data_IF_541500718527
#
_entry.id   IF_541500718527
#
_cell.length_a   1.000
_cell.length_b   1.000
_cell.length_c   1.000
_cell.angle_alpha   90.00
_cell.angle_beta   90.00
_cell.angle_gamma   90.00
#
_symmetry.space_group_name_H-M   'P 1'
#
loop_
_entity.id
_entity.type
_entity.pdbx_description
1 polymer ?
#
# COMPACT_ATOMS: atom_id res chain seq x y z
N UNK A 1 -10.55 -31.41 27.40
CA UNK A 1 -10.70 -31.42 26.10
C UNK A 1 -11.11 -30.14 25.63
N UNK A 2 -10.04 -29.26 25.45
CA UNK A 2 -10.07 -28.12 24.41
C UNK A 2 -10.46 -28.13 23.22
N UNK A 3 -11.10 -27.80 22.71
CA UNK A 3 -12.02 -27.69 21.29
C UNK A 3 -11.73 -26.28 20.76
N UNK A 4 -10.85 -26.54 20.04
CA UNK A 4 -10.10 -25.01 19.01
C UNK A 4 -10.80 -24.89 17.91
N UNK A 5 -11.74 -24.19 18.06
CA UNK A 5 -12.60 -23.57 17.23
C UNK A 5 -11.66 -22.93 16.22
N UNK A 6 -12.02 -23.81 15.01
CA UNK A 6 -11.27 -23.48 13.50
C UNK A 6 -12.16 -22.02 13.50
N UNK A 7 -11.91 -20.82 13.03
CA UNK A 7 -12.74 -19.51 12.75
C UNK A 7 -12.08 -19.87 11.15
N UNK A 8 -13.52 -20.62 10.44
CA UNK A 8 -13.55 -20.73 9.06
C UNK A 8 -13.70 -19.10 8.51
N UNK A 9 -12.78 -18.85 7.82
CA UNK A 9 -12.40 -17.54 7.19
C UNK A 9 -13.26 -17.88 5.61
N UNK A 10 -14.28 -17.16 6.09
CA UNK A 10 -15.14 -16.64 4.85
C UNK A 10 -14.26 -16.09 3.73
N UNK A 11 -14.35 -17.05 2.34
CA UNK A 11 -13.45 -16.61 1.48
C UNK A 11 -13.86 -15.13 1.11
N UNK A 12 -13.15 -14.35 1.33
CA UNK A 12 -13.44 -12.92 1.00
C UNK A 12 -13.02 -12.48 -0.80
N UNK A 13 -14.10 -12.49 -0.65
CA UNK A 13 -13.66 -12.36 -2.35
C UNK A 13 -12.67 -11.42 -3.17
N UNK A 14 -11.79 -10.84 -3.05
CA UNK A 14 -10.16 -10.68 -3.57
C UNK A 14 -10.69 -10.89 -4.86
N UNK A 15 -11.26 -9.13 -5.69
CA UNK A 15 -11.08 -8.87 -6.52
C UNK A 15 -9.79 -7.54 -6.76
N UNK A 16 -9.30 -8.65 -8.27
CA UNK A 16 -7.95 -7.87 -8.28
C UNK A 16 -8.53 -7.14 -9.48
N UNK A 17 -7.80 -5.57 -9.46
CA UNK A 17 -8.08 -4.40 -10.42
C UNK A 17 -6.90 -3.95 -11.17
N UNK A 18 -6.16 -4.86 -11.01
CA UNK A 18 -4.52 -4.79 -11.57
C UNK A 18 -3.19 -4.73 -11.17
N UNK A 19 -2.34 -5.68 -11.96
CA UNK A 19 -1.10 -5.79 -11.38
C UNK A 19 0.27 -4.46 -12.27
N UNK A 20 0.74 -4.03 -11.66
CA UNK A 20 1.70 -2.53 -11.36
C UNK A 20 3.11 -3.19 -11.30
N UNK A 21 3.54 -3.60 -12.84
CA UNK A 21 5.14 -3.27 -12.74
C UNK A 21 5.99 -2.50 -11.74
N UNK A 22 6.64 -3.68 -10.95
CA UNK A 22 7.80 -2.48 -9.70
C UNK A 22 9.23 -2.93 -10.22
N UNK A 23 9.78 -4.00 -10.46
CA UNK A 23 11.32 -4.23 -10.38
C UNK A 23 10.98 -5.50 -10.59
N UNK A 24 12.08 -6.22 -11.82
CA UNK A 24 12.19 -7.66 -11.98
C UNK A 24 11.02 -8.50 -12.02
N UNK A 25 11.26 -9.57 -10.93
CA UNK A 25 10.09 -10.06 -10.90
C UNK A 25 8.73 -9.77 -9.84
N UNK A 26 8.96 -8.67 -9.45
CA UNK A 26 8.24 -8.06 -8.09
C UNK A 26 7.06 -6.82 -9.21
N UNK A 27 5.92 -7.34 -8.97
CA UNK A 27 4.31 -6.08 -9.36
C UNK A 27 3.91 -6.13 -8.16
N UNK A 28 3.27 -4.65 -7.93
CA UNK A 28 2.48 -4.41 -7.34
C UNK A 28 0.91 -5.24 -7.37
N UNK A 29 0.03 -5.65 -7.07
CA UNK A 29 -1.06 -5.87 -6.94
C UNK A 29 -1.96 -5.05 -6.38
N UNK A 30 -2.56 -4.50 -7.09
CA UNK A 30 -3.83 -3.59 -6.42
C UNK A 30 -5.18 -4.45 -6.42
N UNK A 31 -5.91 -4.76 -5.26
CA UNK A 31 -7.53 -5.26 -4.91
C UNK A 31 -8.10 -5.31 -4.04
N UNK A 32 -9.78 -5.15 -4.46
CA UNK A 32 -10.76 -4.44 -3.44
C UNK A 32 -11.18 -6.07 -2.76
N UNK A 33 -10.99 -6.04 -1.65
CA UNK A 33 -11.68 -7.08 -0.76
C UNK A 33 -12.82 -6.73 0.06
N UNK A 34 -14.00 -7.29 0.49
CA UNK A 34 -14.73 -7.12 1.36
C UNK A 34 -14.68 -7.94 2.56
N UNK A 35 -14.67 -7.41 3.69
CA UNK A 35 -14.85 -8.01 5.00
C UNK A 35 -15.80 -7.46 5.95
N UNK A 36 -16.37 -8.32 6.59
CA UNK A 36 -17.71 -7.76 7.42
C UNK A 36 -18.52 -6.71 6.70
N UNK A 37 -18.99 -6.74 5.55
CA UNK A 37 -19.82 -5.66 5.42
C UNK A 37 -19.27 -4.27 4.71
N UNK A 38 -17.62 -4.12 5.03
CA UNK A 38 -17.12 -2.93 4.92
C UNK A 38 -15.87 -3.67 3.57
N UNK A 39 -15.90 -2.28 2.47
CA UNK A 39 -14.88 -2.72 1.28
C UNK A 39 -13.65 -1.76 1.30
N UNK A 40 -12.01 -2.66 1.50
CA UNK A 40 -11.17 -2.34 1.57
C UNK A 40 -10.24 -2.37 0.24
N UNK A 41 -9.49 -1.36 -0.21
CA UNK A 41 -8.39 -1.35 -1.17
C UNK A 41 -6.76 -2.47 -0.84
N UNK A 42 -6.28 -3.33 -1.21
CA UNK A 42 -4.99 -3.77 -0.81
C UNK A 42 -4.05 -3.46 -1.91
N UNK A 43 -2.77 -2.72 -1.57
CA UNK A 43 -2.12 -2.21 -2.43
C UNK A 43 -0.76 -3.41 -2.05
N UNK A 44 -0.29 -4.52 -2.47
CA UNK A 44 0.62 -5.37 -2.24
C UNK A 44 1.61 -5.91 -2.74
N UNK A 45 2.64 -6.34 -2.99
CA UNK A 45 4.07 -6.47 -3.52
C UNK A 45 3.84 -8.06 -3.66
N UNK A 46 4.07 -8.93 -4.91
CA UNK A 46 3.90 -9.52 -5.43
C UNK A 46 5.10 -10.24 -6.11
N UNK A 47 5.57 -11.64 -6.17
CA UNK A 47 6.77 -11.99 -6.72
C UNK A 47 5.81 -13.30 -7.82
N UNK A 48 6.71 -12.65 -8.94
CA UNK A 48 6.26 -13.76 -10.27
C UNK A 48 7.31 -15.14 -9.99
N UNK A 49 6.89 -15.94 -9.45
CA UNK A 49 7.02 -17.38 -9.56
C UNK A 49 8.19 -18.11 -10.21
N UNK A 50 9.14 -18.45 -10.09
CA UNK A 50 10.41 -19.23 -10.47
C UNK A 50 10.03 -19.95 -11.84
N UNK A 51 9.37 -20.62 -11.67
CA UNK A 51 9.22 -21.63 -12.39
C UNK A 51 7.78 -21.39 -13.60
N UNK A 52 7.10 -20.51 -12.73
CA UNK A 52 5.77 -20.00 -13.45
C UNK A 52 5.42 -18.55 -13.44
N UNK A 53 5.76 -18.04 -13.94
CA UNK A 53 5.79 -16.18 -14.18
C UNK A 53 4.61 -16.12 -14.28
N UNK A 54 3.28 -16.44 -14.33
CA UNK A 54 2.02 -16.16 -14.16
C UNK A 54 1.50 -16.63 -12.87
N UNK A 55 1.98 -17.44 -11.95
CA UNK A 55 2.09 -17.76 -10.93
C UNK A 55 2.34 -16.11 -10.42
N UNK A 56 1.58 -16.00 -9.11
CA UNK A 56 2.12 -14.31 -8.52
C UNK A 56 1.82 -15.07 -6.66
N UNK A 57 2.72 -14.92 -6.38
CA UNK A 57 3.06 -15.37 -4.51
C UNK A 57 3.12 -13.83 -3.74
N UNK A 58 2.23 -13.54 -2.92
CA UNK A 58 1.81 -12.34 -2.24
C UNK A 58 3.54 -12.45 -0.71
N UNK A 59 3.40 -10.96 -0.68
CA UNK A 59 4.44 -10.68 0.52
C UNK A 59 3.80 -10.48 1.48
N UNK A 60 4.20 -10.03 2.67
CA UNK A 60 4.02 -9.22 4.20
C UNK A 60 4.11 -8.13 3.33
N UNK A 61 4.59 -7.23 2.27
CA UNK A 61 4.61 -5.74 2.27
C UNK A 61 3.69 -5.37 1.75
N UNK A 62 2.65 -4.22 2.21
CA UNK A 62 1.53 -4.50 1.40
C UNK A 62 0.68 -3.46 2.31
N UNK A 63 -0.43 -2.52 2.11
CA UNK A 63 -0.85 -1.50 2.87
C UNK A 63 -2.84 -1.89 2.17
N UNK A 64 -2.89 -2.14 3.41
CA UNK A 64 -5.11 -2.01 3.15
C UNK A 64 -5.61 -1.41 3.71
N UNK A 65 -6.10 -0.27 3.33
CA UNK A 65 -7.15 0.89 3.46
C UNK A 65 -9.04 0.78 3.33
N UNK A 66 -9.75 1.19 3.97
CA UNK A 66 -10.66 1.28 3.52
C UNK A 66 -11.06 2.34 2.72
N UNK A 67 -11.77 1.74 1.60
CA UNK A 67 -12.29 1.96 0.03
C UNK A 67 -12.90 3.59 -0.01
N UNK A 68 -13.89 4.05 1.34
CA UNK A 68 -13.59 5.61 1.70
C UNK A 68 -12.71 6.14 1.65
N UNK A 69 -11.56 5.70 1.69
CA UNK A 69 -10.40 6.79 1.74
C UNK A 69 -8.97 7.22 0.47
N UNK A 70 -9.83 6.01 -0.44
CA UNK A 70 -9.10 5.96 -1.45
C UNK A 70 -8.62 6.95 -2.21
N UNK A 71 -9.96 7.73 -2.33
CA UNK A 71 -9.36 8.98 -3.27
C UNK A 71 -8.58 10.40 -2.61
N UNK A 72 -8.54 10.04 -0.94
CA UNK A 72 -7.74 11.18 -0.10
C UNK A 72 -6.38 10.14 -0.79
N UNK A 73 -5.78 8.87 -0.99
CA UNK A 73 -5.26 8.03 -0.75
C UNK A 73 -4.30 8.51 -2.54
N UNK A 74 -5.04 8.54 -3.50
CA UNK A 74 -5.02 9.02 -5.09
C UNK A 74 -4.14 10.27 -5.18
N UNK A 75 -5.61 11.64 -4.58
CA UNK A 75 -5.05 13.00 -4.42
C UNK A 75 -3.35 13.08 -3.54
N UNK A 76 -2.74 12.08 -2.57
CA UNK A 76 -1.96 12.43 -1.50
C UNK A 76 -0.58 11.02 -2.65
N UNK A 77 -1.01 10.66 -3.15
CA UNK A 77 0.29 10.09 -4.42
C UNK A 77 0.53 11.28 -5.58
N UNK A 78 -1.06 12.07 -5.78
CA UNK A 78 -0.43 13.06 -6.99
C UNK A 78 0.50 14.71 -6.38
N UNK A 79 -0.06 15.06 -4.69
CA UNK A 79 0.66 15.55 -4.09
C UNK A 79 2.21 15.13 -4.13
N UNK A 80 2.47 13.69 -4.12
CA UNK A 80 3.48 13.27 -4.14
C UNK A 80 4.56 13.52 -5.12
N UNK A 81 3.66 13.18 -6.18
CA UNK A 81 4.25 13.50 -7.54
C UNK A 81 4.73 14.92 -7.75
N UNK A 82 4.12 15.57 -7.62
CA UNK A 82 4.61 16.76 -8.06
C UNK A 82 5.43 17.60 -6.67
N UNK A 83 5.57 17.08 -5.58
CA UNK A 83 6.46 17.65 -4.55
C UNK A 83 7.88 17.52 -4.84
N UNK A 84 8.69 18.54 -4.46
CA UNK A 84 9.93 18.39 -4.38
C UNK A 84 10.93 17.44 -4.41
N UNK A 85 11.74 17.17 -5.34
CA UNK A 85 12.35 15.39 -4.86
C UNK A 85 13.16 16.17 -3.68
N UNK A 86 13.32 14.63 -2.95
CA UNK A 86 14.18 14.55 -1.73
C UNK A 86 14.84 14.49 -1.58
N UNK A 87 16.32 14.87 -1.45
CA UNK A 87 17.91 14.21 -1.83
C UNK A 87 17.71 13.39 -0.28
N UNK A 88 18.64 12.12 -0.66
CA UNK A 88 19.36 11.32 0.38
C UNK A 88 20.43 11.40 0.90
N UNK A 89 20.63 12.48 2.08
CA UNK A 89 22.36 12.48 2.62
C UNK A 89 23.25 11.47 2.55
N UNK A 90 24.06 11.79 2.51
CA UNK A 90 25.31 10.87 2.36
C UNK A 90 25.54 9.73 4.01
N UNK A 91 25.35 8.63 3.59
CA UNK A 91 25.54 7.93 4.81
C UNK A 91 24.14 7.87 5.53
N UNK A 92 22.99 8.33 4.93
CA UNK A 92 21.53 7.83 5.79
C UNK A 92 21.53 6.63 4.76
N UNK A 93 20.29 5.76 5.26
CA UNK A 93 19.39 4.98 4.37
C UNK A 93 18.58 4.99 3.72
N UNK A 94 17.90 6.17 4.07
CA UNK A 94 16.18 7.01 2.96
C UNK A 94 16.00 8.38 4.10
N UNK A 95 15.70 9.12 3.13
CA UNK A 95 15.38 10.31 3.80
C UNK A 95 13.60 10.28 2.97
N UNK A 96 12.83 11.25 4.19
CA UNK A 96 12.10 10.78 3.66
C UNK A 96 11.12 12.37 4.44
N UNK A 97 10.11 12.95 3.81
CA UNK A 97 9.24 14.02 4.17
C UNK A 97 7.81 13.40 4.29
N UNK A 98 6.98 13.96 4.50
CA UNK A 98 5.35 13.78 4.68
C UNK A 98 4.47 14.47 4.30
N UNK A 99 3.50 14.47 3.11
CA UNK A 99 2.85 14.65 2.39
C UNK A 99 1.44 15.00 2.69
N UNK A 100 1.16 14.41 3.17
CA UNK A 100 -0.39 13.81 3.38
C UNK A 100 -0.94 13.19 4.92
N UNK A 101 -1.56 13.28 5.69
CA UNK A 101 -1.91 12.45 6.37
C UNK A 101 -3.43 12.39 6.46
N UNK A 102 -3.81 11.42 6.35
CA UNK A 102 -5.51 10.74 6.25
C UNK A 102 -5.81 10.00 7.59
N UNK A 103 -7.11 10.68 8.69
CA UNK A 103 -7.24 10.30 9.09
C UNK A 103 -8.26 9.10 9.44
N UNK A 104 -8.31 8.05 10.06
CA UNK A 104 -9.23 7.23 9.69
C UNK A 104 -10.08 7.01 10.80
N UNK A 105 -9.71 7.06 11.82
CA UNK A 105 -9.94 7.67 13.74
C UNK A 105 -9.14 8.07 14.30
N UNK A 106 -9.89 8.59 15.38
CA UNK A 106 -9.21 9.20 16.49
C UNK A 106 -7.92 8.49 16.90
N UNK A 107 -7.69 7.54 16.81
CA UNK A 107 -6.24 7.28 17.32
C UNK A 107 -5.56 6.32 15.77
N UNK A 108 -5.88 6.36 14.72
CA UNK A 108 -5.24 6.07 13.55
C UNK A 108 -5.31 6.67 12.11
N UNK A 109 -4.45 6.81 11.66
CA UNK A 109 -4.21 7.51 10.33
C UNK A 109 -3.40 6.65 9.41
N UNK A 110 -3.61 7.01 7.71
CA UNK A 110 -2.39 6.33 6.50
C UNK A 110 -1.92 8.33 6.62
N UNK A 111 -0.86 7.97 6.49
CA UNK A 111 0.56 9.22 5.83
C UNK A 111 1.43 8.20 4.63
N UNK A 112 1.07 9.45 3.70
CA UNK A 112 1.77 9.22 2.71
C UNK A 112 3.03 9.89 2.73
N UNK A 113 4.47 9.80 2.16
CA UNK A 113 4.92 10.60 2.60
C UNK A 113 6.33 9.96 0.91
N UNK A 114 6.94 11.06 0.79
CA UNK A 114 7.48 11.62 -0.27
C UNK A 114 9.51 11.02 0.19
N UNK A 115 10.03 10.06 -0.70
CA UNK A 115 11.84 9.86 -0.18
C UNK A 115 12.32 10.14 -0.82
N UNK A 116 14.26 9.67 -0.66
CA UNK A 116 14.93 8.64 -1.52
C UNK A 116 16.13 7.80 -0.89
N UNK A 117 16.07 7.31 -1.04
CA UNK A 117 16.93 5.88 -0.46
C UNK A 117 18.40 6.36 -1.38
N UNK A 118 19.69 5.69 -1.05
CA UNK A 118 20.71 5.68 -1.64
C UNK A 118 20.58 4.77 -3.39
N UNK A 119 19.68 4.52 -3.75
CA UNK A 119 19.39 4.48 -5.15
C UNK A 119 18.10 5.24 -6.00
N UNK A 120 17.27 5.29 -5.13
CA UNK A 120 15.88 5.57 -5.83
C UNK A 120 14.82 6.70 -4.71
N UNK A 121 14.12 7.11 -5.48
CA UNK A 121 13.24 7.64 -5.31
C UNK A 121 11.80 6.88 -4.55
N UNK A 122 11.10 7.05 -3.66
CA UNK A 122 10.18 6.12 -4.05
C UNK A 122 8.63 7.00 -2.77
N UNK A 123 7.57 6.80 -3.00
CA UNK A 123 6.49 7.24 -1.74
C UNK A 123 5.66 6.20 -1.38
N UNK A 124 6.14 6.42 0.49
CA UNK A 124 5.10 5.27 1.30
C UNK A 124 4.18 5.84 1.59
N UNK A 125 3.24 4.65 1.72
CA UNK A 125 1.40 4.82 2.34
C UNK A 125 1.85 3.74 3.40
N UNK A 126 1.76 4.45 4.73
CA UNK A 126 1.54 3.28 5.72
C UNK A 126 0.99 3.64 6.65
N UNK A 127 0.16 2.88 7.44
CA UNK A 127 -0.46 3.13 8.89
C UNK A 127 0.21 3.70 9.71
N UNK A 128 -0.34 4.96 10.95
CA UNK A 128 -0.01 5.32 11.80
C UNK A 128 -0.86 4.92 13.06
N UNK A 129 -0.76 4.77 14.13
CA UNK A 129 -1.49 4.55 15.20
C UNK A 129 -1.16 5.29 16.08
N UNK A 130 -1.76 5.47 17.22
CA UNK A 130 -1.73 6.31 18.46
C UNK A 130 -1.57 5.08 19.60
N UNK A 131 -0.78 4.86 20.17
CA UNK A 131 -0.63 3.73 21.13
C UNK A 131 -1.49 4.01 22.40
N UNK A 132 -1.01 5.36 23.13
CA UNK A 132 -2.13 5.95 24.20
C UNK A 132 -2.54 6.93 23.30
N UNK A 133 -3.94 7.27 24.53
CA UNK A 133 -4.94 8.47 24.07
C UNK A 133 -3.74 9.83 24.34
N UNK A 134 -3.72 10.83 23.27
CA UNK A 134 -3.66 12.03 23.15
C UNK A 134 -1.37 11.83 23.05
N UNK A 135 -0.66 10.45 22.73
CA UNK A 135 0.16 10.43 22.63
C UNK A 135 0.54 10.62 20.77
N UNK A 136 1.96 10.70 20.46
CA UNK A 136 2.25 10.81 19.44
C UNK A 136 1.85 9.48 18.49
N UNK A 137 1.55 9.32 16.96
CA UNK A 137 1.29 8.51 16.20
C UNK A 137 2.75 7.81 15.90
N UNK A 138 2.53 6.49 15.81
CA UNK A 138 3.89 5.33 15.65
C UNK A 138 3.72 5.18 14.65
N UNK A 139 4.61 4.83 13.06
CA UNK A 139 4.40 3.66 12.48
C UNK A 139 3.83 2.51 12.38
N UNK A 140 2.92 1.91 11.51
CA UNK A 140 2.83 0.34 11.27
C UNK A 140 4.40 -0.25 10.60
N UNK A 141 5.29 -1.55 11.77
CA UNK A 141 6.43 -2.26 10.79
C UNK A 141 5.36 -2.95 9.76
N UNK A 142 3.97 -3.54 10.39
CA UNK A 142 4.00 -4.41 8.87
C UNK A 142 2.69 -3.96 7.84
N UNK A 143 2.07 -2.74 7.71
CA UNK A 143 1.10 -2.13 7.47
C UNK A 143 1.07 -1.01 6.43
N UNK A 144 2.35 -1.67 5.36
CA UNK A 144 2.54 0.02 4.21
C UNK A 144 3.52 -1.23 3.31
N UNK A 145 3.06 0.01 2.22
CA UNK A 145 4.01 -0.72 1.22
C UNK A 145 4.39 0.69 0.46
N UNK A 146 5.86 0.70 -0.07
CA UNK A 146 6.56 1.64 -0.88
C UNK A 146 6.71 1.41 -2.21
N UNK A 147 6.26 2.18 -2.44
CA UNK A 147 5.84 2.79 -4.55
C UNK A 147 7.05 3.46 -4.76
N UNK A 148 7.68 2.56 -5.80
CA UNK A 148 8.95 2.96 -6.50
C UNK A 148 8.65 4.71 -7.35
N UNK A 149 9.21 5.41 -7.33
CA UNK A 149 9.25 6.38 -8.70
C UNK A 149 8.62 6.13 -10.09
N UNK A 150 9.40 5.34 -10.44
CA UNK A 150 9.41 4.63 -11.51
C UNK A 150 7.82 4.10 -12.03
N UNK A 151 7.11 3.31 -10.42
CA UNK A 151 5.68 2.83 -10.67
C UNK A 151 4.78 3.68 -10.34
N UNK A 152 4.70 5.11 -9.90
CA UNK A 152 4.37 5.80 -9.01
C UNK A 152 2.91 6.23 -9.94
N UNK A 153 2.74 6.40 -11.38
CA UNK A 153 2.11 7.33 -11.76
C UNK A 153 0.64 5.82 -11.94
N UNK A 154 1.26 4.60 -12.56
CA UNK A 154 0.39 3.34 -12.84
C UNK A 154 -0.06 3.22 -11.62
N UNK A 155 0.64 2.99 -10.13
CA UNK A 155 0.16 2.91 -9.71
C UNK A 155 -1.22 3.77 -8.91
N UNK A 156 -0.89 5.07 -9.32
CA UNK A 156 -2.22 6.20 -9.19
C UNK A 156 -2.98 5.78 -10.59
N UNK A 157 -2.86 5.45 -11.43
CA UNK A 157 -3.93 5.21 -12.62
C UNK A 157 -4.72 3.68 -12.22
N UNK A 158 -3.72 2.46 -11.52
CA UNK A 158 -4.76 1.94 -11.02
C UNK A 158 -5.39 1.81 -9.95
N UNK A 159 -5.13 3.10 -9.20
CA UNK A 159 -5.80 3.03 -8.22
C UNK A 159 -7.04 3.83 -8.34
N UNK A 160 -7.29 4.51 -9.54
CA UNK A 160 -8.30 4.92 -10.07
C UNK A 160 -9.56 4.21 -11.03
N UNK A 161 -9.33 2.61 -11.46
CA UNK A 161 -9.77 1.95 -11.76
C UNK A 161 -11.54 1.56 -11.02
N UNK A 162 -12.14 1.44 -11.84
CA UNK A 162 -13.78 0.86 -10.62
C UNK A 162 -13.65 -0.34 -11.26
N UNK A 163 -13.29 -1.00 -11.95
CA UNK A 163 -13.47 -2.42 -12.67
C UNK A 163 -11.95 -2.93 -12.69
N UNK A 164 -11.82 -5.15 -12.88
CA UNK A 164 -10.93 -5.40 -12.93
C UNK A 164 -10.54 -5.20 -14.65
N UNK A 165 -9.56 -5.48 -14.77
CA UNK A 165 -8.71 -5.83 -16.23
C UNK A 165 -9.72 -7.00 -16.49
N UNK A 166 -10.63 -6.95 -17.85
CA UNK A 166 -11.00 -7.49 -18.52
C UNK A 166 -9.50 -7.60 -19.64
N UNK A 167 -9.02 -9.24 -19.31
CA UNK A 167 -7.78 -10.11 -20.06
C UNK A 167 -8.29 -10.17 -21.29
N UNK A 168 -7.52 -9.20 -22.15
CA UNK A 168 -7.80 -9.27 -23.85
C UNK A 168 -7.33 -10.10 -24.37
#
# INVERSE_FOLDING_TARGET
>A
METTTAVQNEKTENVVLCDVPRKGNEVYRISRNEFKGERYVDIRIFFRGKDDATQLIPTTKGVCFPEKIREDIIAGLILARKAPEVECPKGERFRSVTILDIPVAETEQFRISKGSGAKNAFVDIRKFFQPQKDGAFVPSKTKGVTILGSSLDEVITGLMRTEPDQAA
#
